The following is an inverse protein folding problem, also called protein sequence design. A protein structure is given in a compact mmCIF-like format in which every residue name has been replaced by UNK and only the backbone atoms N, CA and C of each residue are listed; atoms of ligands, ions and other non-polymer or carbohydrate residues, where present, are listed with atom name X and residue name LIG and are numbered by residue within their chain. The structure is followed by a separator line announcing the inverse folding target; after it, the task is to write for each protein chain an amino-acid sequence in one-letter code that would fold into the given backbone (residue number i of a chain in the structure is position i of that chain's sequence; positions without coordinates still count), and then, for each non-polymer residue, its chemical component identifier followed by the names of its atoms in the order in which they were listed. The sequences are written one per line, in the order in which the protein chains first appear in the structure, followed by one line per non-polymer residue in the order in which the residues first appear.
data_IF_230064707078
#
_entry.id   IF_230064707078
#
_cell.length_a   1.000
_cell.length_b   1.000
_cell.length_c   1.000
_cell.angle_alpha   90.00
_cell.angle_beta   90.00
_cell.angle_gamma   90.00
#
_symmetry.space_group_name_H-M   'P 1'
#
loop_
_entity.id
_entity.type
_entity.pdbx_description
1 polymer ?
#
# COMPACT_ATOMS: atom_id res chain seq x y z
N UNK A 1 -9.45 38.99 15.01
CA UNK A 1 -10.68 38.39 13.97
C UNK A 1 -9.96 37.43 13.55
N UNK A 2 -9.82 36.47 14.32
CA UNK A 2 -9.40 35.22 14.04
C UNK A 2 -10.71 33.83 14.12
N UNK A 3 -11.08 33.58 12.85
CA UNK A 3 -11.93 32.74 12.62
C UNK A 3 -11.33 31.48 11.64
N UNK A 4 -11.25 30.40 12.40
CA UNK A 4 -10.37 28.98 11.70
C UNK A 4 -12.41 28.37 11.07
N UNK A 5 -12.03 27.75 10.03
CA UNK A 5 -12.74 26.82 9.16
C UNK A 5 -11.65 25.46 9.54
N UNK A 6 -12.76 24.58 10.11
CA UNK A 6 -12.36 22.77 10.66
C UNK A 6 -13.29 21.73 9.24
N UNK A 7 -12.46 21.13 8.46
CA UNK A 7 -12.94 20.26 7.87
C UNK A 7 -12.80 18.75 7.95
N UNK A 8 -14.01 18.25 8.35
CA UNK A 8 -13.99 17.24 9.07
C UNK A 8 -14.31 15.78 8.14
N UNK A 9 -13.71 14.68 7.79
CA UNK A 9 -13.93 14.11 6.93
C UNK A 9 -13.84 12.48 7.42
N UNK A 10 -15.27 11.61 7.59
CA UNK A 10 -15.73 10.78 7.94
C UNK A 10 -14.99 9.28 6.52
N UNK A 11 -14.60 8.54 7.28
CA UNK A 11 -14.28 7.56 5.91
C UNK A 11 -15.18 6.33 5.98
N UNK A 12 -16.13 5.77 5.62
CA UNK A 12 -16.95 5.12 4.94
C UNK A 12 -16.13 3.76 4.90
N UNK A 13 -16.54 2.58 4.86
CA UNK A 13 -16.18 1.42 4.79
C UNK A 13 -16.48 0.47 3.69
N UNK A 14 -16.05 -0.44 2.49
CA UNK A 14 -17.37 -0.80 1.62
C UNK A 14 -17.20 -2.64 2.84
N UNK A 15 -18.97 -2.55 2.03
CA UNK A 15 -19.25 -4.26 2.11
C UNK A 15 -18.46 -5.54 1.90
N UNK A 16 -18.56 -6.29 2.54
CA UNK A 16 -18.23 -7.48 2.29
C UNK A 16 -18.84 -8.37 1.63
N UNK A 17 -18.24 -8.99 0.61
CA UNK A 17 -18.64 -10.53 -0.92
C UNK A 17 -18.65 -11.34 -0.27
N UNK A 18 -20.08 -12.23 -0.11
CA UNK A 18 -19.90 -13.40 0.21
C UNK A 18 -20.12 -14.12 -1.05
N UNK A 19 -20.39 -15.15 -1.21
CA UNK A 19 -20.32 -16.31 -1.91
C UNK A 19 -21.87 -16.95 -1.27
N UNK A 20 -22.44 -18.10 -2.32
CA UNK A 20 -24.01 -18.34 -1.69
C UNK A 20 -23.56 -19.36 -0.36
N UNK A 21 -22.38 -19.59 -0.12
CA UNK A 21 -22.57 -20.74 0.84
C UNK A 21 -22.07 -20.00 2.59
N UNK A 22 -21.91 -18.10 2.18
CA UNK A 22 -21.32 -17.88 3.14
C UNK A 22 -19.65 -17.29 3.49
N UNK A 23 -18.93 -17.57 2.45
CA UNK A 23 -17.95 -17.34 2.64
C UNK A 23 -17.02 -16.06 1.70
N UNK A 24 -16.55 -15.34 2.60
CA UNK A 24 -15.93 -14.05 1.93
C UNK A 24 -15.01 -14.45 0.20
N UNK A 25 -15.76 -14.33 -0.81
CA UNK A 25 -15.50 -13.95 -1.74
C UNK A 25 -14.16 -12.24 -2.26
N UNK A 26 -15.00 -11.40 -1.50
CA UNK A 26 -14.23 -10.29 -1.04
C UNK A 26 -14.35 -9.31 0.31
N UNK A 27 -13.27 -9.14 0.94
CA UNK A 27 -13.28 -8.26 2.40
C UNK A 27 -12.52 -7.76 2.50
N UNK A 28 -12.35 -6.14 3.59
CA UNK A 28 -11.61 -5.68 3.79
C UNK A 28 -10.85 -6.53 4.75
N UNK A 29 -9.33 -6.71 4.84
CA UNK A 29 -8.21 -7.90 4.78
C UNK A 29 -6.90 -6.74 5.73
N UNK A 30 -6.11 -7.42 6.59
CA UNK A 30 -5.21 -7.08 6.43
C UNK A 30 -4.01 -7.32 5.39
N UNK A 31 -2.98 -6.61 4.36
CA UNK A 31 -1.90 -6.57 3.78
C UNK A 31 -0.56 -6.00 3.90
N UNK A 32 0.41 -6.50 3.58
CA UNK A 32 1.80 -6.28 3.77
C UNK A 32 1.96 -5.25 2.99
N UNK A 33 2.36 -4.08 3.16
CA UNK A 33 3.05 -2.99 2.11
C UNK A 33 4.71 -3.26 2.11
N UNK A 34 5.31 -3.84 1.15
CA UNK A 34 6.84 -3.24 1.07
C UNK A 34 7.32 -2.27 0.38
N UNK A 35 8.23 -1.34 1.49
CA UNK A 35 8.90 -0.12 0.80
C UNK A 35 10.33 -0.12 1.33
N UNK A 36 10.93 0.81 1.01
CA UNK A 36 12.26 1.89 0.98
C UNK A 36 12.27 2.67 2.20
N UNK A 37 13.32 2.66 2.87
CA UNK A 37 13.51 4.03 3.77
C UNK A 37 14.78 4.31 3.00
N UNK A 38 14.74 5.99 2.28
CA UNK A 38 16.15 6.25 1.98
C UNK A 38 17.07 6.13 3.21
N UNK A 39 16.67 6.86 4.15
CA UNK A 39 17.92 6.97 5.02
C UNK A 39 18.67 6.26 5.40
N UNK A 40 17.80 4.86 5.25
CA UNK A 40 18.67 3.48 5.85
C UNK A 40 18.91 2.95 4.62
N UNK A 41 18.87 3.57 3.24
CA UNK A 41 19.24 3.08 2.43
C UNK A 41 20.45 2.76 1.58
N UNK A 42 21.80 2.78 2.08
CA UNK A 42 23.04 2.77 1.46
C UNK A 42 22.93 3.29 -0.02
N UNK A 43 23.51 4.86 -0.12
CA UNK A 43 23.47 4.81 -1.61
C UNK A 43 24.70 4.59 -2.34
N UNK A 44 25.96 3.70 -1.60
CA UNK A 44 27.20 3.40 -2.38
C UNK A 44 26.71 2.25 -3.31
N UNK A 45 25.99 1.49 -3.32
CA UNK A 45 25.67 0.00 -3.89
C UNK A 45 23.88 0.62 -3.97
N UNK A 46 23.39 0.90 -4.50
CA UNK A 46 21.93 1.56 -5.13
C UNK A 46 21.74 0.55 -6.16
N UNK A 47 22.53 0.67 -7.27
CA UNK A 47 21.86 -0.38 -8.30
C UNK A 47 22.56 -1.75 -8.24
N UNK A 48 23.11 -2.07 -7.84
CA UNK A 48 23.48 -3.79 -7.02
C UNK A 48 22.02 -4.10 -6.01
N UNK A 49 21.33 -3.43 -4.93
CA UNK A 49 20.28 -3.85 -4.36
C UNK A 49 19.35 -3.45 -4.99
N UNK A 50 18.85 -2.63 -5.76
CA UNK A 50 17.78 -2.75 -6.92
C UNK A 50 17.56 -3.29 -7.66
N UNK A 51 18.69 -4.16 -8.05
CA UNK A 51 18.88 -5.31 -9.08
C UNK A 51 17.47 -6.55 -8.04
N UNK A 52 18.71 -6.72 -7.37
CA UNK A 52 18.42 -8.01 -5.71
C UNK A 52 16.94 -7.85 -5.77
N UNK A 53 16.47 -6.57 -5.11
CA UNK A 53 14.88 -6.03 -4.78
C UNK A 53 14.02 -6.32 -6.03
N UNK A 54 14.40 -5.85 -7.38
CA UNK A 54 13.32 -5.82 -8.76
C UNK A 54 13.25 -7.47 -8.42
N UNK A 55 14.04 -8.47 -8.74
CA UNK A 55 13.98 -9.65 -8.98
C UNK A 55 13.19 -10.98 -7.63
N UNK A 56 13.21 -10.33 -6.25
CA UNK A 56 12.64 -10.48 -5.31
C UNK A 56 11.12 -10.27 -4.94
N UNK A 57 10.90 -8.79 -6.03
CA UNK A 57 9.64 -8.45 -5.94
C UNK A 57 8.67 -8.56 -7.35
N UNK A 58 9.53 -9.00 -7.90
CA UNK A 58 9.52 -9.20 -9.84
C UNK A 58 8.70 -7.99 -10.41
N UNK A 59 9.63 -7.38 -9.97
CA UNK A 59 9.01 -5.52 -9.92
C UNK A 59 10.30 -5.13 -10.94
N UNK A 60 10.10 -4.22 -12.53
CA UNK A 60 11.40 -3.22 -12.83
C UNK A 60 12.09 -2.30 -11.75
N UNK A 61 13.15 -2.51 -12.04
CA UNK A 61 14.07 -1.40 -11.53
C UNK A 61 14.13 0.22 -11.78
N UNK A 62 13.27 0.61 -12.54
CA UNK A 62 12.79 1.62 -13.45
C UNK A 62 11.78 2.36 -12.80
N UNK A 63 10.91 1.18 -11.90
CA UNK A 63 9.46 1.28 -11.10
C UNK A 63 10.25 1.77 -10.07
N UNK A 64 11.38 1.58 -9.46
CA UNK A 64 12.07 1.14 -8.21
C UNK A 64 13.03 3.02 -7.93
N UNK A 65 13.11 3.09 -8.88
CA UNK A 65 14.04 4.29 -9.01
C UNK A 65 13.12 5.65 -9.40
N UNK A 66 12.10 5.31 -10.40
CA UNK A 66 11.15 6.18 -10.12
C UNK A 66 10.07 6.86 -8.78
N UNK A 67 9.70 5.39 -8.11
CA UNK A 67 9.81 5.55 -6.72
C UNK A 67 10.20 6.40 -5.89
N UNK A 68 11.41 6.21 -6.11
CA UNK A 68 12.54 6.68 -5.21
C UNK A 68 12.73 8.35 -5.10
N UNK A 69 12.95 8.64 -6.78
CA UNK A 69 12.88 9.60 -7.30
C UNK A 69 11.91 10.66 -6.83
N UNK A 70 10.73 10.53 -6.91
CA UNK A 70 9.55 11.14 -6.36
C UNK A 70 9.12 11.63 -4.99
N UNK A 71 10.48 10.65 -4.02
CA UNK A 71 10.04 10.45 -2.84
C UNK A 71 11.14 12.06 -2.27
N UNK A 72 10.89 12.98 -2.13
CA UNK A 72 12.02 14.39 -1.53
C UNK A 72 12.21 14.09 0.04
N UNK A 73 11.83 13.11 0.69
CA UNK A 73 11.99 13.48 2.25
C UNK A 73 12.90 11.92 2.50
N UNK A 74 14.06 11.99 2.88
CA UNK A 74 14.79 10.51 3.17
C UNK A 74 14.17 10.10 4.50
N UNK A 75 13.53 10.38 5.25
CA UNK A 75 12.71 10.33 6.47
C UNK A 75 11.67 9.50 6.34
N UNK A 76 11.11 9.60 4.34
CA UNK A 76 9.58 8.77 4.19
C UNK A 76 9.64 7.68 3.24
N UNK A 77 8.85 7.07 3.94
CA UNK A 77 8.96 5.39 3.78
C UNK A 77 8.10 5.62 1.96
N UNK A 78 8.73 5.13 1.71
CA UNK A 78 8.79 4.73 -0.34
C UNK A 78 7.79 3.45 -0.17
N UNK A 79 6.14 3.02 -0.43
CA UNK A 79 6.20 1.72 -0.81
C UNK A 79 5.90 1.39 -2.47
N UNK A 80 6.60 0.35 -2.51
CA UNK A 80 7.13 -0.43 -3.99
C UNK A 80 5.88 -1.60 -4.41
N UNK A 81 5.35 -2.79 -3.12
CA UNK A 81 4.49 -3.56 -4.00
C UNK A 81 3.59 -3.96 -2.09
N UNK A 82 1.94 -3.78 -2.50
CA UNK A 82 1.55 -4.59 -1.51
C UNK A 82 0.80 -6.16 -1.59
N UNK A 83 1.05 -6.91 -0.73
CA UNK A 83 1.24 -8.45 -1.05
C UNK A 83 0.12 -8.93 0.13
N UNK A 84 -0.31 -10.09 0.33
CA UNK A 84 -1.07 -11.02 0.97
C UNK A 84 0.22 -11.33 1.87
N UNK A 85 -0.18 -11.04 3.28
CA UNK A 85 0.43 -11.42 4.20
C UNK A 85 0.84 -13.17 4.44
N UNK A 86 0.47 -14.30 3.33
CA UNK A 86 0.57 -15.69 3.53
C UNK A 86 1.68 -15.82 2.39
N UNK A 87 2.27 -14.75 1.83
CA UNK A 87 2.94 -15.02 0.63
C UNK A 87 4.48 -14.99 0.76
N UNK A 88 4.78 -16.52 -0.03
CA UNK A 88 6.14 -16.31 0.34
C UNK A 88 7.41 -15.68 -0.07
N UNK A 89 7.03 -14.53 -0.44
CA UNK A 89 8.06 -13.24 -0.91
C UNK A 89 8.23 -12.58 0.24
N UNK A 90 7.64 -12.74 1.18
CA UNK A 90 7.65 -11.99 2.52
C UNK A 90 8.84 -12.44 3.21
N UNK A 91 9.20 -13.82 3.38
CA UNK A 91 10.24 -14.73 3.42
C UNK A 91 11.66 -14.07 3.21
N UNK A 92 11.54 -13.88 2.14
CA UNK A 92 12.92 -13.30 1.06
C UNK A 92 12.90 -12.28 1.50
N UNK A 93 12.02 -10.93 1.62
CA UNK A 93 12.25 -9.61 1.86
C UNK A 93 12.72 -9.50 3.28
N UNK A 94 12.25 -9.98 4.37
CA UNK A 94 12.84 -10.27 6.14
C UNK A 94 14.35 -10.65 6.31
N UNK A 95 15.02 -11.49 4.71
CA UNK A 95 16.41 -11.85 5.43
C UNK A 95 17.21 -10.70 4.36
N UNK A 96 16.42 -9.52 4.26
CA UNK A 96 17.47 -8.34 3.96
C UNK A 96 16.88 -7.17 3.92
N UNK A 97 16.09 -7.23 5.42
CA UNK A 97 15.34 -6.25 6.03
C UNK A 97 16.68 -5.06 6.66
N UNK A 98 17.70 -5.40 6.93
CA UNK A 98 19.16 -4.50 7.59
C UNK A 98 19.33 -3.69 6.15
N UNK A 99 18.70 -3.91 5.06
CA UNK A 99 19.64 -2.82 4.01
C UNK A 99 18.74 -2.07 3.69
N UNK A 100 17.54 -1.50 4.74
CA UNK A 100 16.60 -0.42 4.64
C UNK A 100 15.29 -0.65 4.21
N UNK A 101 15.04 -2.25 4.02
CA UNK A 101 13.66 -2.74 3.40
C UNK A 101 12.42 -2.56 4.73
N UNK A 102 11.57 -2.13 4.55
CA UNK A 102 10.37 -1.93 6.00
C UNK A 102 9.37 -2.72 4.97
N UNK A 103 8.44 -3.44 6.13
CA UNK A 103 7.07 -4.22 5.35
C UNK A 103 6.60 -3.13 6.84
N UNK A 104 5.28 -2.54 5.91
CA UNK A 104 4.37 -2.14 7.08
C UNK A 104 3.07 -2.83 7.05
N UNK A 105 2.18 -2.87 7.86
CA UNK A 105 0.81 -3.80 7.91
C UNK A 105 -0.19 -2.40 7.17
N UNK A 106 -1.29 -2.64 6.33
CA UNK A 106 -1.83 -1.56 5.74
C UNK A 106 -3.07 -2.54 5.85
N UNK A 107 -4.47 -1.76 5.82
CA UNK A 107 -5.60 -2.61 5.48
C UNK A 107 -6.31 -2.27 4.09
N UNK A 108 -6.09 -3.20 3.67
CA UNK A 108 -6.39 -3.20 2.27
C UNK A 108 -7.93 -4.19 2.10
N UNK A 109 -7.67 -4.13 0.48
CA UNK A 109 -9.50 -5.47 -0.26
C UNK A 109 -8.48 -6.39 -0.74
N UNK A 110 -9.19 -7.61 -0.17
CA UNK A 110 -8.30 -9.18 -0.14
C UNK A 110 -10.06 -9.75 -0.38
N UNK A 111 -9.12 -10.82 -1.60
CA UNK A 111 -9.94 -11.48 -2.58
C UNK A 111 -9.75 -12.77 -2.30
N UNK A 112 -10.77 -13.77 -1.73
CA UNK A 112 -10.10 -14.83 -1.55
C UNK A 112 -11.18 -16.28 -2.73
N UNK A 113 -10.50 -17.02 -3.46
CA UNK A 113 -10.67 -17.73 -4.45
C UNK A 113 -10.37 -17.37 -5.55
N UNK A 114 -8.91 -17.43 -6.00
CA UNK A 114 -7.82 -17.25 -7.49
C UNK A 114 -8.64 -18.12 -7.98
N UNK A 115 -9.07 -18.32 -9.25
CA UNK A 115 -9.24 -18.82 -10.44
C UNK A 115 -9.25 -17.54 -11.17
N UNK A 116 -8.52 -17.58 -12.59
CA UNK A 116 -8.22 -16.41 -13.28
C UNK A 116 -9.83 -15.65 -14.02
N UNK A 117 -11.18 -16.01 -13.90
CA UNK A 117 -12.39 -15.53 -14.24
C UNK A 117 -13.08 -14.71 -13.52
N UNK A 118 -12.47 -13.89 -11.86
CA UNK A 118 -12.95 -12.93 -11.27
C UNK A 118 -12.46 -12.08 -11.28
N UNK A 119 -11.34 -11.54 -12.13
CA UNK A 119 -10.60 -10.27 -12.21
C UNK A 119 -10.85 -9.66 -12.99
N UNK A 120 -12.05 -10.25 -14.01
CA UNK A 120 -13.38 -9.16 -14.78
C UNK A 120 -13.98 -8.33 -14.23
N UNK A 121 -14.74 -9.34 -13.34
CA UNK A 121 -15.44 -9.05 -12.21
C UNK A 121 -15.44 -8.10 -11.13
N UNK A 122 -14.31 -8.58 -10.31
CA UNK A 122 -13.63 -7.59 -9.48
C UNK A 122 -12.53 -6.85 -9.78
N UNK A 123 -12.87 -5.44 -10.85
CA UNK A 123 -11.68 -4.43 -10.88
C UNK A 123 -10.90 -4.02 -9.40
N UNK A 124 -9.47 -4.29 -9.62
CA UNK A 124 -8.92 -3.73 -8.68
C UNK A 124 -9.27 -2.11 -8.65
N UNK A 125 -9.59 -1.91 -7.92
CA UNK A 125 -10.08 -0.38 -7.99
C UNK A 125 -8.90 0.47 -7.59
N UNK A 126 -8.56 1.09 -8.93
CA UNK A 126 -6.97 1.99 -9.24
C UNK A 126 -8.29 3.28 -8.98
N UNK A 127 -8.05 3.95 -7.87
CA UNK A 127 -7.92 5.45 -7.51
C UNK A 127 -10.04 5.73 -7.71
N UNK A 128 -10.58 5.56 -6.45
CA UNK A 128 -11.98 5.89 -6.69
C UNK A 128 -11.61 7.21 -5.73
N UNK A 129 -12.13 8.42 -5.94
CA UNK A 129 -12.22 9.61 -5.31
C UNK A 129 -12.73 10.01 -3.60
N UNK A 130 -12.12 9.50 -2.98
CA UNK A 130 -12.49 9.40 -1.31
C UNK A 130 -14.11 9.77 -1.37
N UNK A 131 -15.07 8.93 -1.34
CA UNK A 131 -16.58 9.72 -1.11
C UNK A 131 -16.82 9.54 0.11
N UNK A 132 -16.26 11.25 1.21
CA UNK A 132 -16.37 11.46 2.50
C UNK A 132 -17.00 12.12 2.82
N UNK A 133 -17.86 11.91 4.11
CA UNK A 133 -19.00 13.30 4.31
C UNK A 133 -17.97 13.94 5.05
N UNK A 134 -18.16 15.23 4.15
CA UNK A 134 -17.10 16.53 4.62
C UNK A 134 -18.52 17.41 5.18
N UNK A 135 -18.56 17.29 6.52
CA UNK A 135 -18.69 18.59 7.69
C UNK A 135 -17.99 19.33 7.84
N UNK A 136 -18.68 20.82 7.88
CA UNK A 136 -17.43 21.88 7.79
C UNK A 136 -18.63 22.67 9.14
N UNK A 137 -17.48 22.76 10.38
CA UNK A 137 -18.34 23.96 11.19
C UNK A 137 -16.88 25.22 11.32
N UNK A 138 -17.15 26.20 12.05
CA UNK A 138 -17.47 27.67 12.01
C UNK A 138 -17.24 27.82 13.02
N UNK A 139 -16.02 28.39 14.02
CA UNK A 139 -16.24 28.50 15.72
C UNK A 139 -16.10 30.32 15.45
N UNK A 140 -17.20 31.02 15.97
CA UNK A 140 -16.40 32.56 16.36
C UNK A 140 -16.40 32.74 17.39
N UNK A 141 -15.72 33.31 17.53
CA UNK A 141 -14.65 34.13 19.00
C UNK A 141 -15.29 35.26 19.24
#
# INVERSE_FOLDING_TARGET
KDDKVRVNTSLSKRGSILDKDGNPLAQDGVIKTIGIYPAKFNLSNVDAKVTEIANILDISEENIKSKLDQNTDPEHFVPLVDILPDDSKIAKVLSIDDEGILIKQKSGRVYTGGGVSYTQLTLPTNRIVNISLVSVSIKKN
#
